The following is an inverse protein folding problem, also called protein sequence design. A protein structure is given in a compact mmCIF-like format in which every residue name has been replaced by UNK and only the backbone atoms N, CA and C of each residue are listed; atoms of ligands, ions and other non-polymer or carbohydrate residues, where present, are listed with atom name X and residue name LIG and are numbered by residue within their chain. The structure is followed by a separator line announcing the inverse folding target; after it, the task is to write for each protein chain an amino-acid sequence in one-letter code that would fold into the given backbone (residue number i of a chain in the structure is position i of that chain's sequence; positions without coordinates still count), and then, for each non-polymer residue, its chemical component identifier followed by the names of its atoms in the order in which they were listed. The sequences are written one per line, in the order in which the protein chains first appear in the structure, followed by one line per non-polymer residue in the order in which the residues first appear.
data_IF_902743174908
#
_entry.id   IF_902743174908
#
_cell.length_a   1.000
_cell.length_b   1.000
_cell.length_c   1.000
_cell.angle_alpha   90.00
_cell.angle_beta   90.00
_cell.angle_gamma   90.00
#
_symmetry.space_group_name_H-M   'P 1'
#
loop_
_entity.id
_entity.type
_entity.pdbx_description
1 polymer ?
#
# COMPACT_ATOMS: atom_id res chain seq x y z
N UNK A 1 23.69 9.13 -1.78
CA UNK A 1 22.69 8.46 -0.63
C UNK A 1 21.88 7.91 -0.86
N UNK A 2 21.77 6.49 0.13
CA UNK A 2 21.05 5.53 -0.87
C UNK A 2 19.84 5.44 0.21
N UNK A 3 19.00 6.20 -0.13
CA UNK A 3 16.94 5.75 0.52
C UNK A 3 16.41 5.08 -0.86
N UNK A 4 15.52 4.46 -0.47
CA UNK A 4 14.63 3.96 -1.98
C UNK A 4 13.42 4.52 -1.26
N UNK A 5 12.01 4.53 -1.79
CA UNK A 5 10.46 4.51 -1.41
C UNK A 5 9.90 3.69 -2.54
N UNK A 6 9.52 2.79 -2.12
CA UNK A 6 8.78 1.47 -2.66
C UNK A 6 7.13 1.98 -2.96
N UNK A 7 6.65 2.15 -3.63
CA UNK A 7 4.83 1.80 -4.36
C UNK A 7 4.83 1.53 -5.24
N UNK A 8 3.24 0.84 -5.08
CA UNK A 8 2.31 0.77 -5.75
C UNK A 8 1.84 1.46 -6.85
N UNK A 9 2.08 1.46 -7.87
CA UNK A 9 1.74 2.08 -9.68
C UNK A 9 0.30 2.06 -9.67
N UNK A 10 -0.15 1.32 -9.16
CA UNK A 10 -1.99 0.46 -9.49
C UNK A 10 -2.61 0.69 -8.05
N UNK A 11 -3.61 -0.53 -8.21
CA UNK A 11 -4.23 -0.17 -7.50
C UNK A 11 -3.99 -1.31 -5.56
N UNK A 12 -3.06 -1.33 -5.59
CA UNK A 12 -1.78 -1.86 -4.03
C UNK A 12 -1.75 -3.19 -3.72
N UNK A 13 -2.34 -4.22 -5.36
CA UNK A 13 -1.70 -5.70 -5.43
C UNK A 13 -0.44 -6.15 -6.41
N UNK A 14 0.00 -5.03 -6.30
CA UNK A 14 1.66 -5.25 -7.19
C UNK A 14 2.43 -6.32 -7.42
N UNK A 15 2.27 -6.84 -5.83
CA UNK A 15 3.78 -7.86 -5.44
C UNK A 15 4.65 -6.89 -4.61
N UNK A 16 4.22 -5.93 -3.76
CA UNK A 16 5.56 -5.12 -3.47
C UNK A 16 5.84 -5.91 -2.17
N UNK A 17 5.14 -6.85 -1.38
CA UNK A 17 5.72 -7.60 -0.52
C UNK A 17 6.90 -8.40 -0.85
N UNK A 18 7.33 -9.14 -2.20
CA UNK A 18 8.60 -9.70 -2.75
C UNK A 18 9.43 -8.24 -2.82
N UNK A 19 9.49 -7.63 -3.40
CA UNK A 19 10.36 -6.58 -3.53
C UNK A 19 10.71 -6.00 -2.28
N UNK A 20 9.59 -5.19 -1.56
CA UNK A 20 9.84 -4.80 -0.04
C UNK A 20 10.99 -5.98 0.66
N UNK A 21 11.00 -7.29 0.96
CA UNK A 21 11.63 -8.39 1.40
C UNK A 21 12.66 -8.12 0.69
N UNK A 22 13.22 -8.13 -0.45
CA UNK A 22 14.38 -8.17 -1.11
C UNK A 22 14.96 -6.55 -0.69
N UNK A 23 14.61 -5.56 -0.85
CA UNK A 23 15.12 -4.36 -0.42
C UNK A 23 15.77 -4.23 1.23
N UNK A 24 14.72 -4.62 1.62
CA UNK A 24 14.59 -4.82 3.48
C UNK A 24 15.74 -5.30 3.93
N UNK A 25 16.15 -6.51 3.36
CA UNK A 25 17.41 -7.24 3.47
C UNK A 25 19.02 -6.75 3.84
N UNK A 26 18.53 -5.58 2.81
CA UNK A 26 19.72 -4.67 2.16
C UNK A 26 19.64 -3.12 3.31
N UNK A 27 18.28 -3.18 4.13
CA UNK A 27 18.04 -1.37 4.20
C UNK A 27 18.64 -1.86 6.35
N UNK A 28 19.23 -0.41 6.33
CA UNK A 28 19.77 -0.45 7.60
C UNK A 28 17.85 -0.12 8.90
N UNK A 29 17.19 0.67 8.22
CA UNK A 29 15.95 1.16 8.59
C UNK A 29 15.02 0.52 7.37
N UNK A 30 13.99 0.82 8.12
CA UNK A 30 12.44 0.66 7.17
C UNK A 30 11.54 0.86 7.90
N UNK A 31 10.90 1.42 6.92
CA UNK A 31 10.10 2.82 7.37
C UNK A 31 8.53 2.66 6.36
N UNK A 32 7.26 2.23 7.51
CA UNK A 32 5.58 2.52 6.92
C UNK A 32 5.42 4.16 7.20
N UNK A 33 4.79 4.77 6.18
CA UNK A 33 4.37 6.01 6.47
C UNK A 33 3.26 6.40 6.23
N UNK A 34 2.41 5.28 5.81
CA UNK A 34 1.03 5.94 5.65
C UNK A 34 -0.11 4.36 5.75
N UNK A 35 -1.13 4.54 6.03
CA UNK A 35 -1.94 3.73 6.24
C UNK A 35 -2.41 3.27 7.64
N UNK A 36 -2.84 1.63 7.71
CA UNK A 36 -2.59 1.15 9.00
C UNK A 36 -2.54 -0.36 8.97
N UNK A 37 -3.15 -0.45 9.63
CA UNK A 37 -3.75 -2.31 9.59
C UNK A 37 -4.17 -2.72 8.22
N UNK A 38 -4.69 -2.10 7.70
CA UNK A 38 -5.50 -2.71 6.21
C UNK A 38 -4.24 -2.45 5.25
N UNK A 39 -3.04 -2.93 5.52
CA UNK A 39 -2.27 -3.12 4.37
C UNK A 39 -1.56 -4.27 5.13
N UNK A 40 -1.39 -5.08 3.87
CA UNK A 40 -0.81 -6.84 3.97
C UNK A 40 -0.11 -7.08 3.55
N UNK A 41 1.70 -7.58 3.83
CA UNK A 41 2.53 -7.98 3.19
C UNK A 41 2.69 -9.43 3.84
N UNK A 42 3.03 -10.57 2.77
CA UNK A 42 3.58 -11.88 3.08
C UNK A 42 5.28 -11.56 2.43
N UNK A 43 5.76 -12.01 3.69
CA UNK A 43 7.00 -11.82 3.55
C UNK A 43 7.33 -13.67 3.26
N UNK A 44 8.11 -13.96 2.44
CA UNK A 44 9.07 -15.55 3.30
C UNK A 44 10.60 -15.48 3.01
N UNK A 45 10.96 -15.65 4.28
CA UNK A 45 12.27 -15.52 4.62
C UNK A 45 12.66 -17.51 5.23
N UNK A 46 13.94 -17.92 4.87
CA UNK A 46 14.00 -19.09 5.41
C UNK A 46 13.12 -20.14 5.33
N UNK A 47 12.04 -20.10 4.76
CA UNK A 47 11.14 -20.87 4.19
C UNK A 47 10.15 -20.53 4.99
N UNK A 48 9.88 -19.81 5.90
CA UNK A 48 9.30 -19.00 6.88
C UNK A 48 8.12 -18.69 6.35
N UNK A 49 6.75 -18.53 6.35
CA UNK A 49 5.54 -17.10 6.21
C UNK A 49 5.45 -16.56 7.17
N UNK A 50 6.10 -15.44 7.11
CA UNK A 50 5.65 -14.21 7.73
C UNK A 50 4.24 -13.12 7.27
N UNK A 51 3.44 -13.08 8.14
CA UNK A 51 2.24 -12.49 7.20
C UNK A 51 2.18 -10.50 8.45
N UNK A 52 2.12 -9.34 7.40
CA UNK A 52 2.58 -8.57 8.44
C UNK A 52 1.26 -7.88 7.65
N UNK A 53 1.07 -6.49 9.04
CA UNK A 53 0.21 -5.51 8.52
C UNK A 53 0.45 -4.26 9.08
N UNK A 54 0.44 -4.28 10.37
CA UNK A 54 1.39 -2.43 10.38
C UNK A 54 2.81 -2.49 10.72
N UNK A 55 3.38 -3.84 10.94
CA UNK A 55 4.83 -3.84 11.45
C UNK A 55 5.62 -3.71 10.04
N UNK A 56 6.43 -3.15 9.90
CA UNK A 56 7.49 -2.80 8.90
C UNK A 56 8.00 -4.27 8.50
N UNK A 57 8.39 -4.58 7.40
CA UNK A 57 9.05 -5.76 6.95
C UNK A 57 10.37 -5.80 7.29
N UNK A 58 11.04 -5.03 7.91
CA UNK A 58 12.28 -5.35 8.20
C UNK A 58 12.16 -6.32 9.69
N UNK A 59 11.44 -6.35 10.40
CA UNK A 59 11.08 -6.07 11.33
C UNK A 59 11.51 -7.51 11.84
N UNK A 60 11.43 -8.78 11.08
CA UNK A 60 11.32 -10.27 10.97
C UNK A 60 12.89 -10.37 10.63
N UNK A 61 13.90 -9.50 9.82
CA UNK A 61 15.27 -9.49 10.14
C UNK A 61 16.27 -8.80 11.38
N UNK A 62 15.28 -8.65 12.01
CA UNK A 62 15.96 -7.53 13.24
C UNK A 62 16.34 -5.89 12.57
N UNK A 63 15.84 -5.55 11.68
CA UNK A 63 16.72 -4.57 11.00
C UNK A 63 15.30 -3.50 11.74
N UNK A 64 16.02 -2.30 11.71
CA UNK A 64 14.98 -1.02 12.64
C UNK A 64 13.93 -0.81 11.36
N UNK A 65 13.34 -0.82 12.66
CA UNK A 65 11.51 -0.53 12.00
C UNK A 65 10.79 0.10 12.41
N UNK A 66 10.34 1.39 11.58
CA UNK A 66 9.61 2.60 12.07
C UNK A 66 8.04 2.69 11.52
N UNK A 67 7.22 3.03 12.34
CA UNK A 67 5.72 3.47 12.11
C UNK A 67 5.92 4.55 12.50
N UNK A 68 5.98 5.49 11.15
CA UNK A 68 6.31 6.72 11.11
C UNK A 68 4.87 7.88 11.33
N UNK A 69 4.57 9.09 11.64
CA UNK A 69 3.38 10.00 12.01
C UNK A 69 2.11 9.76 11.09
N UNK A 70 2.40 9.51 9.78
CA UNK A 70 1.80 9.46 8.80
C UNK A 70 0.60 8.32 8.68
N UNK A 71 0.69 6.84 9.51
CA UNK A 71 0.45 6.06 10.12
C UNK A 71 -0.81 5.68 11.14
N UNK A 72 -2.25 5.55 11.01
CA UNK A 72 -3.13 5.49 11.95
C UNK A 72 -2.84 4.47 12.38
N UNK A 73 -2.67 4.17 13.56
CA UNK A 73 -2.01 3.07 14.36
C UNK A 73 -2.95 2.04 15.46
N UNK A 74 -3.92 1.10 15.02
CA UNK A 74 -4.47 0.32 15.89
C UNK A 74 -3.47 -0.31 17.18
N UNK A 75 -3.45 0.09 18.71
CA UNK A 75 -2.76 -0.50 19.44
C UNK A 75 -2.92 -1.85 19.78
N UNK A 76 -4.27 -2.43 19.45
CA UNK A 76 -4.52 -4.12 20.00
C UNK A 76 -4.29 -4.66 18.40
N UNK A 77 -4.07 -4.36 17.17
CA UNK A 77 -3.62 -5.00 16.26
C UNK A 77 -2.52 -5.07 16.32
N UNK A 78 -1.90 -3.89 16.55
CA UNK A 78 -0.30 -3.66 16.97
C UNK A 78 0.48 -4.99 18.06
N UNK A 79 -0.38 -4.83 19.14
CA UNK A 79 -0.02 -5.99 19.98
C UNK A 79 -0.25 -7.24 19.77
N UNK A 80 -1.55 -7.64 19.20
CA UNK A 80 -1.73 -8.77 18.47
C UNK A 80 -0.69 -9.45 17.35
N UNK A 81 -0.09 -8.62 16.58
CA UNK A 81 0.61 -8.76 15.50
C UNK A 81 2.14 -8.90 16.32
N UNK A 82 2.22 -8.47 16.72
CA UNK A 82 3.90 -8.42 17.88
C UNK A 82 3.64 -9.98 18.41
N UNK A 83 2.81 -10.16 19.22
CA UNK A 83 2.73 -11.47 19.97
C UNK A 83 2.80 -12.79 18.94
N UNK A 84 2.29 -12.47 17.74
CA UNK A 84 1.93 -13.43 16.35
C UNK A 84 3.90 -13.69 15.84
N UNK A 85 4.35 -12.73 15.46
CA UNK A 85 5.59 -12.56 15.39
C UNK A 85 6.73 -13.31 16.17
N UNK A 86 6.76 -12.69 17.07
CA UNK A 86 7.37 -13.22 18.52
C UNK A 86 7.29 -14.93 18.77
N UNK A 87 6.36 -15.14 18.61
CA UNK A 87 5.79 -16.90 18.88
C UNK A 87 6.52 -17.48 17.48
N UNK A 88 7.06 -16.83 16.22
CA UNK A 88 7.61 -17.42 15.52
C UNK A 88 9.38 -17.29 15.59
N UNK A 89 9.65 -16.59 16.73
CA UNK A 89 10.93 -16.55 17.20
C UNK A 89 11.77 -15.18 16.75
N UNK A 90 11.14 -14.51 16.37
CA UNK A 90 11.66 -13.13 15.71
C UNK A 90 11.70 -12.22 16.97
N UNK A 91 12.39 -11.41 17.55
CA UNK A 91 12.68 -10.60 18.40
C UNK A 91 12.68 -9.04 18.53
N UNK A 92 11.00 -8.52 19.34
CA UNK A 92 11.00 -7.09 18.95
C UNK A 92 10.99 -6.21 20.44
N UNK A 93 11.83 -5.24 19.84
CA UNK A 93 12.38 -3.94 21.16
C UNK A 93 12.15 -3.31 20.97
N UNK A 94 12.38 -2.25 21.84
CA UNK A 94 12.51 -0.48 21.56
C UNK A 94 14.49 -0.20 20.71
N UNK A 95 14.94 -1.26 20.67
CA UNK A 95 16.03 -1.04 20.10
C UNK A 95 15.54 -0.89 18.55
N UNK A 96 14.67 -2.23 18.23
CA UNK A 96 14.45 -2.49 16.83
C UNK A 96 12.91 -1.74 16.12
N UNK A 97 11.89 -1.90 17.08
CA UNK A 97 10.96 -1.17 16.46
C UNK A 97 10.89 0.49 17.63
N UNK A 98 10.54 1.41 16.21
CA UNK A 98 10.33 2.95 16.81
C UNK A 98 8.89 3.00 16.07
N UNK A 99 8.22 3.47 17.00
CA UNK A 99 6.71 4.50 16.43
C UNK A 99 6.33 5.82 17.20
N UNK A 100 6.14 6.60 16.21
CA UNK A 100 6.13 8.06 16.20
C UNK A 100 5.20 7.97 17.15
N UNK A 101 5.74 8.62 18.59
CA UNK A 101 4.38 9.29 19.33
C UNK A 101 3.85 10.67 18.92
N UNK A 102 3.48 10.75 18.16
CA UNK A 102 2.27 11.89 17.48
C UNK A 102 1.65 10.84 16.25
N UNK A 103 1.60 9.62 16.41
CA UNK A 103 0.78 8.85 15.65
C UNK A 103 -0.75 9.01 15.67
N UNK A 104 -1.94 8.97 14.60
CA UNK A 104 -3.01 8.94 15.34
C UNK A 104 -3.39 7.59 16.00
N UNK A 105 -4.31 7.35 16.78
CA UNK A 105 -5.27 6.30 16.69
C UNK A 105 -6.55 5.45 16.37
N UNK A 106 -6.57 4.28 15.96
CA UNK A 106 -7.73 3.66 15.40
C UNK A 106 -7.93 3.27 16.87
N UNK A 107 -9.13 3.16 16.76
CA UNK A 107 -9.91 3.11 18.38
C UNK A 107 -11.62 2.11 18.09
N UNK A 108 -11.90 1.34 18.95
CA UNK A 108 -12.96 0.81 18.21
C UNK A 108 -14.12 1.32 18.02
N UNK A 109 -14.71 2.57 18.52
CA UNK A 109 -15.61 3.70 18.07
C UNK A 109 -15.14 3.49 16.18
N UNK A 110 -13.94 3.88 15.85
CA UNK A 110 -13.74 3.94 14.43
C UNK A 110 -13.77 2.46 13.28
N UNK A 111 -13.74 1.92 13.93
CA UNK A 111 -14.10 0.42 13.93
C UNK A 111 -15.74 -0.21 13.12
N UNK A 112 -16.61 0.41 14.37
CA UNK A 112 -18.07 0.65 14.12
C UNK A 112 -18.54 1.44 13.32
N UNK A 113 -18.12 2.76 13.26
CA UNK A 113 -18.62 3.95 12.09
C UNK A 113 -18.20 3.73 10.75
N UNK A 114 -16.80 2.67 10.69
CA UNK A 114 -16.48 2.40 9.02
C UNK A 114 -17.69 1.36 8.58
N UNK A 115 -17.65 0.09 9.69
CA UNK A 115 -18.85 -0.32 9.43
C UNK A 115 -20.40 -0.31 9.44
N UNK A 116 -20.56 1.12 10.13
CA UNK A 116 -22.09 1.90 9.90
C UNK A 116 -22.21 2.22 8.71
N UNK A 117 -21.10 3.62 8.24
CA UNK A 117 -21.24 3.78 6.78
C UNK A 117 -20.65 2.74 5.51
N UNK A 118 -20.55 1.76 5.78
CA UNK A 118 -20.08 0.40 4.88
C UNK A 118 -21.76 0.00 4.15
N UNK A 119 -22.57 -0.21 5.36
CA UNK A 119 -23.32 -0.98 5.02
C UNK A 119 -24.80 0.55 5.27
N UNK A 120 -24.63 1.22 5.45
CA UNK A 120 -25.85 2.53 4.82
C UNK A 120 -25.47 2.69 3.45
N UNK A 121 -24.59 2.77 2.87
CA UNK A 121 -23.82 2.70 1.29
C UNK A 121 -24.50 2.13 0.17
N UNK A 122 -24.81 1.07 0.89
CA UNK A 122 -25.59 -0.27 0.59
C UNK A 122 -24.81 -0.66 -0.85
N UNK A 123 -25.37 -0.53 -2.46
CA UNK A 123 -24.87 -0.49 -3.52
C UNK A 123 -23.86 0.86 -3.63
N UNK A 124 -23.63 2.32 -3.10
CA UNK A 124 -22.86 2.80 -3.16
C UNK A 124 -21.49 2.65 -2.14
N UNK A 125 -21.42 1.20 -1.59
CA UNK A 125 -20.12 0.97 -0.73
C UNK A 125 -18.59 0.92 -1.39
N UNK A 126 -17.70 1.26 -0.87
CA UNK A 126 -16.46 1.55 -1.02
C UNK A 126 -15.82 0.32 -1.48
N UNK A 127 -16.00 -0.72 -0.57
CA UNK A 127 -15.75 -2.20 0.06
C UNK A 127 -14.33 -1.43 1.08
N UNK A 128 -14.74 -1.15 1.70
CA UNK A 128 -13.66 -0.88 2.97
C UNK A 128 -13.54 -2.14 3.50
N UNK A 129 -11.80 -1.87 4.44
CA UNK A 129 -11.30 -2.90 4.99
C UNK A 129 -12.09 -3.43 6.51
N UNK A 130 -12.89 -2.52 6.79
CA UNK A 130 -14.13 -2.73 8.31
C UNK A 130 -12.94 -2.01 9.20
N UNK A 131 -11.79 -1.85 9.25
CA UNK A 131 -10.52 -1.48 10.02
C UNK A 131 -10.88 0.11 10.84
N UNK A 132 -11.50 0.72 10.23
CA UNK A 132 -11.80 2.11 11.37
C UNK A 132 -10.49 3.57 10.49
N UNK A 133 -10.14 2.76 9.50
CA UNK A 133 -8.98 3.35 9.01
C UNK A 133 -9.96 5.27 8.19
N UNK A 134 -10.85 5.11 7.61
CA UNK A 134 -11.58 6.22 7.20
C UNK A 134 -11.42 7.29 8.02
N UNK A 135 -12.45 6.93 9.34
CA UNK A 135 -12.83 7.51 10.44
C UNK A 135 -11.52 7.87 11.45
N UNK A 136 -10.20 6.94 11.34
CA UNK A 136 -9.69 7.83 12.01
C UNK A 136 -8.74 8.95 11.81
N UNK A 137 -8.37 8.69 9.59
CA UNK A 137 -8.12 9.58 9.45
C UNK A 137 -8.79 11.09 9.09
N UNK A 138 -10.10 11.11 9.58
CA UNK A 138 -11.05 11.99 9.61
C UNK A 138 -10.93 12.53 10.72
N UNK A 139 -10.40 12.27 11.67
CA UNK A 139 -10.13 12.43 12.97
C UNK A 139 -9.06 13.13 13.13
N UNK A 140 -8.04 12.22 12.24
CA UNK A 140 -6.64 13.59 12.31
C UNK A 140 -6.57 14.83 12.06
N UNK A 141 -7.17 14.75 10.32
CA UNK A 141 -7.64 16.24 9.98
C UNK A 141 -8.96 16.77 10.47
N UNK A 142 -9.65 16.19 11.44
CA UNK A 142 -10.25 17.09 12.50
C UNK A 142 -9.80 17.47 13.10
N UNK A 143 -8.93 17.74 13.64
CA UNK A 143 -8.01 18.07 14.78
C UNK A 143 -8.46 17.20 16.14
N UNK A 144 -9.19 16.15 16.16
CA UNK A 144 -10.07 15.66 16.95
C UNK A 144 -9.00 13.86 17.61
N UNK A 145 -8.11 13.70 16.80
CA UNK A 145 -7.68 12.37 16.80
C UNK A 145 -6.93 11.85 18.33
N UNK A 146 -7.07 11.24 19.37
CA UNK A 146 -6.52 10.90 20.46
C UNK A 146 -4.84 9.72 19.32
N UNK A 147 -3.84 10.68 20.11
CA UNK A 147 -2.51 10.25 19.48
C UNK A 147 -1.65 9.62 20.51
N UNK A 148 -0.54 8.23 19.79
CA UNK A 148 0.27 7.87 20.85
C UNK A 148 0.72 8.27 21.86
N UNK A 149 0.82 9.93 21.97
CA UNK A 149 1.65 10.52 23.15
C UNK A 149 0.45 10.71 24.50
N UNK A 150 -1.12 10.79 23.66
CA UNK A 150 -2.11 10.82 24.92
C UNK A 150 -2.00 9.81 25.64
N UNK A 151 -1.82 8.56 25.45
CA UNK A 151 -1.66 7.33 26.25
C UNK A 151 -0.80 7.40 27.48
N UNK A 152 0.19 8.43 27.52
CA UNK A 152 1.30 9.02 28.74
C UNK A 152 0.56 9.60 29.48
N UNK A 153 -0.56 10.22 29.28
CA UNK A 153 -1.28 11.06 29.89
C UNK A 153 -3.18 10.88 29.96
N UNK A 154 -3.49 9.34 30.25
CA UNK A 154 -4.93 9.54 30.41
C UNK A 154 -5.65 10.28 31.12
N UNK A 155 -4.77 10.54 32.45
CA UNK A 155 -5.70 11.27 33.83
C UNK A 155 -5.81 12.34 33.34
N UNK A 156 -5.67 12.76 32.15
CA UNK A 156 -5.68 14.59 31.69
C UNK A 156 -6.62 14.23 29.97
N UNK A 157 -6.57 13.20 29.70
CA UNK A 157 -7.53 12.98 28.29
C UNK A 157 -8.71 13.45 28.25
N UNK A 158 -9.73 13.55 29.48
CA UNK A 158 -11.05 14.23 29.31
C UNK A 158 -11.10 15.16 27.95
N UNK A 159 -10.81 16.77 28.28
CA UNK A 159 -10.96 17.36 26.83
C UNK A 159 -10.81 17.15 25.43
N UNK A 160 -9.91 15.97 25.34
CA UNK A 160 -9.83 15.36 23.65
C UNK A 160 -11.28 13.97 23.67
N UNK A 161 -11.56 13.32 24.94
CA UNK A 161 -12.45 12.40 24.65
C UNK A 161 -13.40 13.44 24.42
N UNK A 162 -14.20 14.36 24.90
CA UNK A 162 -15.19 15.63 24.95
C UNK A 162 -15.17 15.80 23.70
N UNK A 163 -14.32 16.17 22.45
CA UNK A 163 -14.67 16.38 21.20
C UNK A 163 -14.45 15.46 20.65
N UNK A 164 -13.96 14.07 21.07
CA UNK A 164 -14.00 13.16 20.21
C UNK A 164 -15.64 12.58 20.34
N UNK A 165 -15.98 12.16 21.24
CA UNK A 165 -17.29 11.96 21.37
C UNK A 165 -18.07 12.94 20.87
N UNK A 166 -18.18 14.61 21.65
CA UNK A 166 -19.05 15.21 20.46
C UNK A 166 -19.33 14.73 19.26
N UNK A 167 -18.67 14.66 18.10
CA UNK A 167 -18.66 14.27 17.11
C UNK A 167 -19.26 13.02 16.61
N UNK A 168 -18.31 11.51 17.48
CA UNK A 168 -18.59 10.97 17.02
C UNK A 168 -20.57 10.37 17.86
N UNK A 169 -20.30 10.47 19.23
CA UNK A 169 -21.85 10.65 19.60
C UNK A 169 -23.34 11.06 18.61
N UNK A 170 -22.76 11.99 18.21
CA UNK A 170 -23.64 12.55 17.10
C UNK A 170 -24.33 11.90 15.89
N UNK A 171 -22.74 11.41 15.39
CA UNK A 171 -23.24 9.88 14.37
C UNK A 171 -23.99 8.90 14.67
N UNK A 172 -23.44 8.63 15.64
CA UNK A 172 -23.92 7.51 16.38
C UNK A 172 -25.22 6.86 16.43
N UNK A 173 -26.26 8.27 17.13
CA UNK A 173 -27.35 8.44 17.30
C UNK A 173 -28.10 8.30 15.40
N UNK A 174 -27.55 9.27 14.58
CA UNK A 174 -27.80 9.24 13.47
C UNK A 174 -27.98 7.65 12.79
N UNK A 175 -26.95 6.48 13.14
CA UNK A 175 -27.24 5.26 13.23
C UNK A 175 -28.59 4.36 14.08
N UNK A 176 -29.33 5.23 14.40
CA UNK A 176 -29.40 4.71 15.80
C UNK A 176 -28.38 3.70 17.04
N UNK A 177 -27.36 3.73 17.05
CA UNK A 177 -26.66 3.24 17.85
C UNK A 177 -26.44 4.70 19.33
N UNK A 178 -25.99 3.70 20.25
CA UNK A 178 -26.09 4.34 21.55
C UNK A 178 -24.43 5.12 21.61
N UNK A 179 -24.42 5.94 22.20
CA UNK A 179 -23.31 7.35 22.72
C UNK A 179 -22.06 5.93 23.38
N UNK A 180 -20.75 6.39 23.10
CA UNK A 180 -19.35 5.77 23.44
C UNK A 180 -19.54 6.02 25.08
N UNK A 181 -19.41 4.41 25.00
CA UNK A 181 -19.18 4.11 26.15
C UNK A 181 -17.69 4.83 27.21
N UNK A 182 -17.20 5.77 27.01
CA UNK A 182 -16.55 6.22 27.29
C UNK A 182 -15.50 5.90 28.85
N UNK A 183 -16.06 5.18 30.05
CA UNK A 183 -15.23 4.84 30.66
C UNK A 183 -14.69 3.29 30.24
N UNK A 184 -16.24 2.51 29.62
CA UNK A 184 -15.01 1.47 28.85
C UNK A 184 -13.68 1.51 28.36
N UNK A 185 -13.97 2.78 27.13
CA UNK A 185 -12.79 3.29 26.22
C UNK A 185 -11.52 3.44 27.12
N UNK A 186 -11.62 4.34 28.27
CA UNK A 186 -10.45 4.84 28.88
C UNK A 186 -9.73 3.43 29.64
N UNK A 187 -10.59 2.62 30.35
CA UNK A 187 -9.91 1.34 30.52
C UNK A 187 -9.40 0.53 29.56
N UNK A 188 -10.08 0.55 28.31
CA UNK A 188 -9.12 -0.16 27.43
C UNK A 188 -7.72 0.66 27.09
N UNK A 189 -7.73 1.72 27.11
CA UNK A 189 -6.54 2.73 26.76
C UNK A 189 -5.85 2.32 27.85
N UNK A 190 -5.81 2.16 29.09
CA UNK A 190 -5.23 2.13 30.52
C UNK A 190 -4.31 0.82 30.30
N UNK A 191 -5.26 -0.56 30.06
CA UNK A 191 -4.60 -1.30 29.03
C UNK A 191 -3.50 -1.65 28.62
N UNK A 192 -4.23 -1.18 27.27
CA UNK A 192 -2.93 -0.86 26.39
C UNK A 192 -1.74 -0.41 26.26
N UNK A 193 -2.28 0.86 26.66
CA UNK A 193 -1.11 1.84 26.68
C UNK A 193 0.30 1.03 27.58
N UNK A 194 0.59 0.79 28.68
CA UNK A 194 2.06 0.26 28.53
C UNK A 194 2.89 -0.37 27.57
N UNK A 195 1.81 -1.89 26.86
CA UNK A 195 2.60 -2.03 25.13
C UNK A 195 3.02 -0.57 24.44
N UNK A 196 2.08 -0.02 24.14
CA UNK A 196 2.86 0.52 23.10
C UNK A 196 3.56 1.83 23.26
N UNK A 197 3.89 2.36 24.57
CA UNK A 197 4.27 3.41 24.97
C UNK A 197 6.19 2.75 25.21
N UNK A 198 6.04 1.90 25.41
CA UNK A 198 7.33 0.84 24.94
C UNK A 198 8.01 1.31 24.15
N UNK A 199 7.68 1.12 22.64
CA UNK A 199 7.67 1.75 21.08
C UNK A 199 7.96 3.31 21.20
N UNK A 200 7.39 3.92 21.74
CA UNK A 200 6.72 5.49 21.23
C UNK A 200 7.70 6.37 21.38
N UNK A 201 8.35 7.40 20.34
CA UNK A 201 9.63 8.35 20.24
C UNK A 201 9.33 9.15 19.66
N UNK A 202 10.52 9.97 19.85
CA UNK A 202 9.61 11.18 18.50
C UNK A 202 11.06 10.58 17.29
N UNK A 203 10.45 9.63 16.62
CA UNK A 203 10.46 9.27 15.36
C UNK A 203 11.44 10.01 14.14
N UNK A 204 11.10 11.26 14.20
CA UNK A 204 11.76 12.07 13.16
C UNK A 204 12.82 12.83 13.53
N UNK A 205 13.06 12.42 14.75
CA UNK A 205 14.97 12.89 15.74
C UNK A 205 15.49 11.41 15.86
N UNK A 206 15.18 10.11 15.59
CA UNK A 206 15.60 8.77 15.16
C UNK A 206 16.00 8.61 13.92
N UNK A 207 14.91 9.35 13.00
CA UNK A 207 15.52 8.81 11.64
C UNK A 207 16.42 9.83 10.84
N UNK A 208 16.50 11.42 11.46
CA UNK A 208 17.55 11.85 11.41
C UNK A 208 18.62 11.57 12.09
N UNK A 209 19.26 10.78 12.64
CA UNK A 209 20.35 10.51 13.06
C UNK A 209 20.45 9.34 12.46
N UNK A 210 19.96 8.44 11.70
CA UNK A 210 20.08 7.17 10.97
C UNK A 210 20.63 7.97 9.52
N UNK A 211 19.48 8.82 9.46
CA UNK A 211 20.47 9.42 7.75
C UNK A 211 21.30 9.92 7.83
N UNK A 212 21.71 10.64 8.64
CA UNK A 212 22.85 11.23 9.06
C UNK A 212 24.20 10.58 9.14
N UNK A 213 24.20 9.42 9.19
CA UNK A 213 25.03 8.31 9.52
C UNK A 213 25.10 7.44 7.76
N UNK A 214 24.52 8.23 7.35
CA UNK A 214 24.65 7.64 5.75
C UNK A 214 23.91 6.38 5.53
N UNK A 215 23.01 5.57 6.50
CA UNK A 215 22.12 4.43 6.54
C UNK A 215 21.04 4.48 5.55
N UNK A 216 21.29 3.36 4.69
CA UNK A 216 20.26 2.81 3.73
C UNK A 216 19.13 2.83 4.70
N UNK A 217 17.55 3.61 4.42
CA UNK A 217 16.48 4.40 4.39
C UNK A 217 15.75 3.39 3.54
N UNK A 218 14.75 2.22 3.91
CA UNK A 218 13.37 1.76 2.96
C UNK A 218 12.21 2.28 2.96
N UNK A 219 11.30 3.41 2.77
CA UNK A 219 10.56 4.00 2.85
C UNK A 219 9.22 2.48 2.25
N UNK A 220 8.25 2.18 2.86
CA UNK A 220 7.59 0.87 2.81
C UNK A 220 6.18 1.66 2.77
N UNK A 221 5.56 1.96 1.20
CA UNK A 221 4.41 2.19 0.63
C UNK A 221 3.61 0.87 1.08
N UNK A 222 1.86 1.35 1.48
CA UNK A 222 1.21 0.70 1.85
C UNK A 222 0.03 0.93 0.25
N UNK A 223 -0.90 0.18 -0.23
CA UNK A 223 -1.62 0.05 -1.15
C UNK A 223 -1.15 0.71 -2.26
N UNK A 224 -1.85 1.59 -3.13
CA UNK A 224 -1.10 2.08 -4.41
C UNK A 224 -1.66 3.45 -5.07
N UNK A 225 -1.04 4.05 -6.12
CA UNK A 225 -1.14 5.23 -6.41
C UNK A 225 -2.37 5.43 -6.57
N UNK A 226 -3.30 4.72 -7.61
CA UNK A 226 -4.63 4.76 -8.40
C UNK A 226 -5.62 4.47 -6.57
N UNK A 227 -5.51 4.59 -5.51
CA UNK A 227 -5.99 4.49 -4.16
C UNK A 227 -5.97 5.39 -3.57
N UNK A 228 -5.08 6.24 -3.25
CA UNK A 228 -4.60 7.72 -3.20
C UNK A 228 -5.80 8.51 -3.28
N UNK A 229 -5.87 9.12 -1.89
CA UNK A 229 -7.11 9.70 -1.47
C UNK A 229 -7.04 10.94 -2.23
N UNK A 230 -6.01 11.65 -2.63
CA UNK A 230 -6.36 12.63 -4.37
C UNK A 230 -6.11 12.56 -5.14
N UNK A 231 -5.33 11.40 -5.68
CA UNK A 231 -4.97 11.10 -6.93
C UNK A 231 -5.41 10.09 -7.44
N UNK A 232 -6.28 9.10 -6.70
CA UNK A 232 -6.81 8.28 -6.88
C UNK A 232 -8.21 8.20 -7.96
N UNK A 233 -9.00 6.92 -7.77
CA UNK A 233 -10.07 6.76 -8.61
C UNK A 233 -11.60 7.20 -7.42
N UNK A 234 -11.47 8.64 -7.15
CA UNK A 234 -12.01 9.03 -5.83
C UNK A 234 -13.54 8.52 -6.27
N UNK A 235 -14.73 8.29 -5.65
CA UNK A 235 -14.08 8.04 -3.96
C UNK A 235 -13.96 6.47 -3.86
N UNK A 236 -13.71 5.45 -3.93
CA UNK A 236 -13.29 4.17 -4.17
C UNK A 236 -11.39 4.40 -4.07
N UNK A 237 -11.20 4.84 -3.10
CA UNK A 237 -9.77 5.22 -2.88
C UNK A 237 -9.93 4.82 -0.86
N UNK A 238 -8.20 4.76 -0.59
CA UNK A 238 -8.20 4.60 0.93
C UNK A 238 -8.20 6.31 1.69
N UNK A 239 -7.74 6.45 2.44
CA UNK A 239 -8.31 8.14 3.27
C UNK A 239 -6.98 8.52 3.43
N UNK A 240 -5.73 7.99 2.70
CA UNK A 240 -4.52 8.48 3.01
C UNK A 240 -4.07 8.42 1.37
N UNK A 241 -3.07 9.58 1.73
CA UNK A 241 -1.80 9.46 0.31
C UNK A 241 -1.08 8.15 0.41
N UNK A 242 -1.16 7.82 -0.75
CA UNK A 242 0.01 6.38 -1.32
C UNK A 242 0.92 6.76 -2.25
N UNK A 243 0.81 8.31 -2.33
CA UNK A 243 2.47 8.74 -3.57
C UNK A 243 3.34 8.83 -2.41
N UNK A 244 4.52 8.59 -3.59
CA UNK A 244 5.50 8.83 -2.61
C UNK A 244 6.21 10.30 -1.80
N UNK A 245 6.03 10.94 -2.30
CA UNK A 245 6.02 12.27 -1.62
C UNK A 245 5.47 12.32 0.05
N UNK A 246 4.60 11.38 0.08
CA UNK A 246 3.78 11.12 1.92
C UNK A 246 5.20 10.42 2.25
N UNK A 247 6.27 9.72 1.96
CA UNK A 247 7.33 8.80 2.81
C UNK A 247 7.99 9.99 3.51
N UNK A 248 8.28 11.35 3.05
CA UNK A 248 8.77 12.48 3.74
C UNK A 248 7.91 12.88 4.99
N UNK A 249 6.81 13.72 4.77
CA UNK A 249 5.93 14.05 5.54
C UNK A 249 5.64 12.75 6.70
N UNK A 250 4.96 11.91 6.05
CA UNK A 250 4.29 10.73 6.78
C UNK A 250 5.67 10.39 7.77
N UNK A 251 6.66 10.58 7.81
CA UNK A 251 8.12 9.66 8.26
C UNK A 251 8.77 11.14 9.62
N UNK A 252 8.43 12.02 8.87
CA UNK A 252 9.08 12.93 9.42
C UNK A 252 10.41 13.33 9.29
N UNK A 253 10.79 13.40 7.93
CA UNK A 253 11.72 13.68 7.26
C UNK A 253 11.59 14.87 6.02
N UNK A 254 12.31 15.61 5.81
CA UNK A 254 12.02 16.40 4.33
C UNK A 254 12.33 15.95 3.48
N UNK A 255 11.40 16.47 2.81
CA UNK A 255 10.97 16.13 0.72
C UNK A 255 12.27 15.68 0.25
N UNK A 256 13.34 16.20 0.27
CA UNK A 256 14.75 15.62 -0.19
C UNK A 256 15.22 14.44 0.33
N UNK A 257 14.22 13.40 1.42
CA UNK A 257 14.30 12.28 1.51
C UNK A 257 14.51 11.05 1.20
N UNK A 258 13.45 11.03 0.06
CA UNK A 258 12.63 10.08 -0.39
C UNK A 258 13.46 8.84 -1.45
N UNK A 259 14.92 9.69 -1.73
CA UNK A 259 15.59 9.47 -2.84
C UNK A 259 15.20 8.29 -4.09
N UNK A 260 15.29 7.15 -4.12
CA UNK A 260 15.07 6.40 -5.37
C UNK A 260 13.91 6.26 -5.29
N UNK A 261 12.83 6.43 -6.09
CA UNK A 261 11.65 5.98 -5.61
C UNK A 261 10.97 4.40 -6.81
N UNK A 262 11.15 3.79 -6.79
CA UNK A 262 10.50 2.18 -6.79
C UNK A 262 9.08 1.93 -7.01
N UNK A 263 8.22 2.11 -8.05
CA UNK A 263 6.91 1.97 -8.16
C UNK A 263 6.64 0.68 -9.04
N UNK A 264 5.76 -0.17 -8.02
CA UNK A 264 5.94 -1.76 -8.51
C UNK A 264 4.84 -1.63 -9.27
N UNK A 265 4.92 -2.08 -10.43
CA UNK A 265 3.84 -2.39 -11.82
C UNK A 265 3.40 -3.78 -11.67
N UNK A 266 2.56 -4.11 -11.86
CA UNK A 266 2.04 -5.48 -12.37
C UNK A 266 2.19 -5.80 -13.45
N UNK A 267 2.33 -6.56 -14.62
CA UNK A 267 2.42 -7.13 -15.94
C UNK A 267 0.71 -6.82 -16.61
N UNK A 268 -0.29 -6.70 -15.93
CA UNK A 268 -1.54 -6.58 -16.11
C UNK A 268 -2.15 -5.69 -15.20
N UNK A 269 -3.88 -5.60 -14.91
CA UNK A 269 -4.28 -4.49 -13.76
C UNK A 269 -4.64 -5.89 -13.08
N UNK A 270 -5.25 -5.43 -11.43
CA UNK A 270 -5.81 -5.71 -10.81
C UNK A 270 -6.15 -4.80 -10.32
N UNK A 271 -7.99 -5.06 -9.19
CA UNK A 271 -8.75 -4.30 -8.35
C UNK A 271 -9.37 -5.02 -7.35
N UNK A 272 -9.46 -4.56 -6.02
CA UNK A 272 -10.00 -5.00 -5.01
C UNK A 272 -10.75 -4.21 -4.77
N UNK A 273 -12.23 -4.40 -4.61
CA UNK A 273 -13.21 -3.73 -4.36
C UNK A 273 -13.89 -3.08 -5.83
N UNK A 274 -14.50 -2.10 -5.39
CA UNK A 274 -15.72 -1.43 -6.23
C UNK A 274 -14.90 -0.28 -6.88
N UNK A 275 -15.66 0.22 -8.04
CA UNK A 275 -15.18 1.51 -8.71
C UNK A 275 -14.71 1.42 -10.13
N UNK A 276 -14.06 2.62 -10.69
CA UNK A 276 -13.80 2.83 -12.51
C UNK A 276 -12.60 1.41 -12.76
N UNK A 277 -12.76 0.50 -13.66
CA UNK A 277 -11.51 -0.38 -14.11
C UNK A 277 -11.76 -0.38 -15.96
N UNK A 278 -11.37 0.97 -16.94
CA UNK A 278 -11.50 0.62 -17.51
C UNK A 278 -10.61 -0.23 -18.66
N UNK A 279 -10.30 -0.85 -18.15
CA UNK A 279 -9.30 -2.15 -18.65
C UNK A 279 -9.58 -3.50 -18.43
N UNK A 280 -10.89 -3.77 -17.79
CA UNK A 280 -11.27 -4.90 -16.91
C UNK A 280 -11.71 -5.79 -18.09
N UNK A 281 -11.61 -7.10 -17.54
CA UNK A 281 -11.74 -7.96 -18.59
C UNK A 281 -12.75 -9.31 -18.10
N UNK A 282 -14.12 -9.72 -18.43
CA UNK A 282 -14.93 -10.38 -18.34
C UNK A 282 -15.00 -11.46 -19.11
N UNK A 283 -13.97 -11.60 -20.16
CA UNK A 283 -13.98 -12.86 -20.46
C UNK A 283 -13.18 -13.98 -20.42
N UNK A 284 -12.74 -15.06 -20.77
CA UNK A 284 -11.68 -16.26 -20.99
C UNK A 284 -10.33 -15.77 -20.41
N UNK A 285 -9.72 -14.68 -21.45
CA UNK A 285 -8.39 -13.82 -21.24
C UNK A 285 -8.73 -13.22 -19.54
N UNK A 286 -9.85 -12.68 -19.28
CA UNK A 286 -9.57 -11.82 -17.49
C UNK A 286 -9.58 -13.37 -16.60
N UNK A 287 -10.64 -14.20 -17.10
CA UNK A 287 -10.73 -15.71 -16.10
C UNK A 287 -9.34 -16.07 -16.17
N UNK A 288 -8.33 -16.68 -17.09
CA UNK A 288 -7.16 -16.84 -17.54
C UNK A 288 -5.76 -16.37 -16.65
N UNK A 289 -6.05 -14.83 -16.70
CA UNK A 289 -5.31 -13.88 -15.97
C UNK A 289 -5.61 -14.17 -14.12
N UNK A 290 -6.37 -14.16 -14.04
CA UNK A 290 -7.08 -14.40 -12.42
C UNK A 290 -6.30 -15.61 -11.91
N UNK A 291 -6.88 -16.83 -12.71
CA UNK A 291 -6.69 -18.23 -12.10
C UNK A 291 -4.76 -17.76 -11.86
N UNK A 292 -4.26 -17.92 -12.87
CA UNK A 292 -3.09 -17.84 -13.65
C UNK A 292 -2.36 -16.43 -12.10
N UNK A 293 -2.67 -15.92 -12.13
CA UNK A 293 -1.94 -14.76 -10.59
C UNK A 293 -2.72 -14.60 -9.22
N UNK A 294 -3.01 -15.84 -9.44
CA UNK A 294 -3.92 -16.34 -7.72
C UNK A 294 -4.43 -15.20 -7.37
N UNK A 295 -5.17 -14.40 -8.59
CA UNK A 295 -6.16 -13.21 -7.98
C UNK A 295 -7.24 -13.22 -6.81
N UNK A 296 -6.81 -13.45 -5.68
CA UNK A 296 -7.79 -13.63 -4.65
C UNK A 296 -7.42 -13.31 -3.48
N UNK A 297 -8.14 -12.74 -2.52
CA UNK A 297 -8.13 -11.70 -1.43
C UNK A 297 -7.26 -12.77 -0.32
N UNK A 298 -5.60 -12.48 0.60
CA UNK A 298 -5.46 -13.22 1.54
C UNK A 298 -6.09 -13.85 2.60
N UNK A 299 -6.97 -12.68 2.63
CA UNK A 299 -7.67 -12.38 4.26
C UNK A 299 -9.15 -13.05 4.05
N UNK A 300 -9.38 -12.24 2.63
CA UNK A 300 -11.28 -12.41 2.65
C UNK A 300 -12.07 -13.58 1.50
N UNK A 301 -10.74 -13.53 1.27
CA UNK A 301 -11.30 -15.03 0.08
C UNK A 301 -11.45 -14.43 -1.48
N UNK A 302 -11.68 -13.11 -1.44
CA UNK A 302 -12.49 -12.46 -2.59
C UNK A 302 -11.60 -12.10 -3.49
N UNK A 303 -12.21 -12.55 -4.86
CA UNK A 303 -11.74 -12.57 -6.39
C UNK A 303 -11.66 -11.17 -6.84
N UNK A 304 -10.18 -10.61 -7.18
CA UNK A 304 -9.87 -9.52 -7.76
C UNK A 304 -10.82 -9.71 -9.24
N UNK A 305 -11.02 -8.17 -9.32
CA UNK A 305 -10.98 -7.76 -10.83
C UNK A 305 -9.93 -7.92 -11.55
N UNK A 306 -9.71 -8.42 -13.03
CA UNK A 306 -8.31 -8.15 -13.69
C UNK A 306 -8.56 -7.59 -15.14
N UNK A 307 -7.74 -7.11 -15.78
CA UNK A 307 -7.51 -6.28 -17.00
C UNK A 307 -6.20 -6.41 -17.50
N UNK A 308 -6.10 -6.01 -18.75
CA UNK A 308 -4.99 -5.79 -19.55
C UNK A 308 -4.37 -4.65 -18.86
N UNK A 309 -3.16 -4.62 -18.63
CA UNK A 309 -2.01 -3.47 -18.76
C UNK A 309 -2.49 -1.68 -18.96
N UNK A 310 -2.81 -1.08 -18.32
CA UNK A 310 -3.00 0.57 -18.54
C UNK A 310 -1.59 1.24 -18.41
N UNK A 311 -0.82 1.41 -19.76
CA UNK A 311 -0.11 2.23 -19.66
C UNK A 311 -0.72 3.86 -19.15
N UNK A 312 -1.82 4.13 -19.47
CA UNK A 312 -2.16 5.67 -19.48
C UNK A 312 -2.05 5.43 -17.91
N UNK A 313 -2.87 4.90 -16.98
CA UNK A 313 -2.78 5.14 -15.71
C UNK A 313 -1.25 4.89 -14.72
N UNK A 314 -0.30 3.94 -15.22
CA UNK A 314 1.23 3.36 -14.95
C UNK A 314 1.61 4.73 -15.16
N UNK A 315 1.74 5.55 -16.34
CA UNK A 315 2.60 6.73 -16.81
C UNK A 315 1.98 7.90 -15.51
N UNK A 316 0.62 8.41 -15.40
CA UNK A 316 -0.43 9.33 -14.51
C UNK A 316 0.06 8.92 -13.41
N UNK A 317 0.27 7.56 -12.78
CA UNK A 317 1.36 7.43 -11.35
C UNK A 317 2.40 7.53 -11.72
N UNK A 318 3.52 7.46 -12.70
CA UNK A 318 4.74 7.73 -12.54
C UNK A 318 5.07 8.89 -12.22
N UNK A 319 4.41 9.69 -12.95
CA UNK A 319 4.22 11.39 -12.85
C UNK A 319 4.48 11.89 -11.89
N UNK A 320 2.88 11.64 -10.84
CA UNK A 320 2.69 12.11 -9.78
C UNK A 320 3.87 11.67 -8.72
N UNK A 321 3.91 10.24 -8.75
CA UNK A 321 4.90 9.49 -7.57
C UNK A 321 6.51 10.19 -7.88
N UNK A 322 6.44 10.80 -8.97
CA UNK A 322 8.21 10.77 -9.55
C UNK A 322 9.13 9.88 -9.61
N UNK A 323 8.06 8.48 -9.96
CA UNK A 323 9.03 7.31 -9.71
C UNK A 323 9.99 7.08 -10.63
N UNK A 324 11.46 7.12 -10.26
CA UNK A 324 12.57 7.18 -10.78
C UNK A 324 12.82 5.74 -12.06
N UNK A 325 12.31 4.61 -11.47
CA UNK A 325 12.20 3.98 -12.32
C UNK A 325 11.16 2.15 -12.02
N UNK A 326 10.90 1.45 -12.77
CA UNK A 326 9.37 0.51 -12.21
C UNK A 326 10.23 -0.67 -11.94
N UNK A 327 9.36 -1.38 -10.91
CA UNK A 327 9.76 -3.09 -10.74
C UNK A 327 8.32 -3.50 -11.72
N UNK A 328 8.48 -4.53 -12.71
CA UNK A 328 7.71 -4.55 -13.10
C UNK A 328 7.51 -6.39 -12.46
N UNK A 329 6.21 -6.79 -12.37
CA UNK A 329 5.61 -8.07 -11.33
C UNK A 329 5.04 -9.09 -12.49
N UNK A 330 5.13 -10.01 -12.51
CA UNK A 330 4.03 -11.17 -12.51
C UNK A 330 3.83 -11.26 -14.40
N UNK A 331 4.93 -10.95 -15.06
CA UNK A 331 5.29 -11.45 -16.25
C UNK A 331 4.48 -12.52 -16.78
N UNK A 332 5.27 -13.45 -15.93
CA UNK A 332 4.87 -15.29 -16.04
C UNK A 332 3.52 -15.27 -16.47
N UNK A 333 2.81 -14.88 -15.51
CA UNK A 333 1.14 -14.93 -15.80
C UNK A 333 0.65 -14.46 -17.05
N UNK A 334 0.93 -13.83 -18.57
CA UNK A 334 0.89 -13.19 -19.07
C UNK A 334 1.78 -14.84 -20.70
N UNK A 335 2.53 -15.95 -19.89
CA UNK A 335 3.28 -16.92 -20.79
C UNK A 335 1.86 -17.49 -21.23
N UNK A 336 2.25 -18.37 -22.60
CA UNK A 336 1.33 -18.90 -23.52
C UNK A 336 0.08 -18.40 -23.77
N UNK A 337 -0.65 -16.95 -24.36
CA UNK A 337 -0.99 -16.10 -24.92
C UNK A 337 -0.31 -15.71 -26.19
N UNK A 338 -1.30 -15.89 -27.03
CA UNK A 338 -1.42 -15.80 -28.34
C UNK A 338 -1.15 -14.22 -28.68
N UNK A 339 -2.16 -13.72 -27.99
CA UNK A 339 -1.88 -12.20 -27.98
C UNK A 339 -1.85 -10.98 -26.75
N UNK A 340 -1.39 -10.40 -26.41
CA UNK A 340 -1.35 -9.41 -25.06
C UNK A 340 -1.52 -8.09 -25.58
N UNK A 341 -2.32 -7.10 -24.85
CA UNK A 341 -3.19 -6.04 -25.28
C UNK A 341 -2.60 -4.97 -24.08
N UNK A 342 -2.54 -3.84 -24.49
CA UNK A 342 -1.89 -2.79 -23.76
C UNK A 342 -2.51 -1.26 -23.57
N UNK A 343 -3.16 -0.77 -22.70
CA UNK A 343 -4.14 0.21 -23.20
C UNK A 343 -3.39 1.61 -23.32
N UNK A 344 -3.59 1.91 -24.39
CA UNK A 344 -2.82 3.60 -24.99
C UNK A 344 -3.34 5.01 -24.84
N UNK A 345 -4.70 5.04 -24.47
CA UNK A 345 -5.46 5.66 -24.43
C UNK A 345 -6.72 5.59 -24.00
N UNK A 346 -7.90 6.42 -23.61
CA UNK A 346 -8.96 5.96 -23.70
C UNK A 346 -9.89 7.22 -24.75
N UNK A 347 -11.10 5.91 -25.04
CA UNK A 347 -12.17 6.81 -25.93
C UNK A 347 -13.59 7.56 -24.77
N UNK A 348 -13.94 8.68 -24.45
CA UNK A 348 -14.63 9.35 -23.88
C UNK A 348 -15.11 10.00 -24.53
N UNK A 349 -16.64 9.66 -25.23
CA UNK A 349 -17.90 10.74 -25.77
C UNK A 349 -17.03 11.40 -26.98
N UNK A 350 -16.75 10.06 -28.04
CA UNK A 350 -15.75 11.11 -29.05
C UNK A 350 -14.76 11.29 -29.03
N UNK A 351 -14.16 11.57 -27.74
CA UNK A 351 -13.16 12.20 -27.66
C UNK A 351 -11.74 11.31 -27.16
N UNK A 352 -10.41 11.17 -27.25
CA UNK A 352 -9.52 10.38 -26.71
C UNK A 352 -8.60 11.51 -25.98
N UNK A 353 -8.42 10.50 -24.92
CA UNK A 353 -7.56 11.23 -23.60
C UNK A 353 -6.38 10.17 -23.09
N UNK A 354 -5.35 11.02 -22.96
CA UNK A 354 -4.09 10.10 -22.67
C UNK A 354 -3.88 10.08 -20.95
N UNK A 355 -4.70 10.35 -20.27
CA UNK A 355 -4.86 10.44 -18.95
C UNK A 355 -6.44 10.14 -18.50
N UNK A 356 -5.86 9.42 -17.02
CA UNK A 356 -7.75 9.15 -16.75
C UNK A 356 -8.33 10.29 -16.18
N UNK A 357 -9.97 11.07 -16.50
CA UNK A 357 -10.44 12.12 -16.12
C UNK A 357 -10.86 11.67 -14.34
N UNK A 358 -10.76 12.83 -13.85
CA UNK A 358 -10.61 13.20 -12.21
C UNK A 358 -12.50 12.79 -12.11
N UNK A 359 -13.73 12.58 -12.83
CA UNK A 359 -14.77 12.41 -12.25
C UNK A 359 -15.46 10.95 -12.55
N UNK A 360 -15.51 10.53 -11.08
CA UNK A 360 -16.02 8.91 -11.08
C UNK A 360 -16.81 8.85 -12.72
N UNK A 361 -17.74 9.35 -12.90
CA UNK A 361 -18.51 9.16 -14.13
C UNK A 361 -17.76 8.91 -15.33
N UNK A 362 -17.33 9.92 -15.52
CA UNK A 362 -16.18 9.92 -16.96
C UNK A 362 -15.33 8.78 -16.79
N UNK A 363 -14.43 8.51 -15.89
CA UNK A 363 -13.76 7.47 -15.15
C UNK A 363 -14.61 5.91 -15.66
N UNK A 364 -15.75 5.93 -15.55
CA UNK A 364 -16.78 4.19 -15.51
C UNK A 364 -17.09 4.67 -16.91
N UNK A 365 -17.05 5.42 -17.68
CA UNK A 365 -17.69 5.89 -19.05
C UNK A 365 -16.45 5.47 -20.35
N UNK A 366 -15.17 5.74 -19.63
CA UNK A 366 -13.77 5.46 -20.74
C UNK A 366 -13.78 3.89 -21.01
N UNK A 367 -13.47 3.72 -22.64
CA UNK A 367 -13.19 3.01 -23.34
C UNK A 367 -11.92 2.87 -23.51
N UNK A 368 -10.96 1.41 -23.04
CA UNK A 368 -9.92 1.65 -23.57
C UNK A 368 -9.61 1.31 -24.92
N UNK A 369 -8.19 2.23 -25.10
CA UNK A 369 -7.56 1.78 -26.65
C UNK A 369 -6.73 0.85 -27.07
N UNK A 370 -6.97 -0.29 -27.11
CA UNK A 370 -5.34 -0.83 -27.07
C UNK A 370 -4.67 -1.21 -27.98
N UNK A 371 -3.44 -1.37 -27.96
CA UNK A 371 -2.50 -1.66 -28.54
C UNK A 371 -2.17 -3.33 -28.63
N UNK A 372 -2.17 -4.13 -29.75
CA UNK A 372 -2.10 -5.39 -29.60
C UNK A 372 -0.85 -5.81 -30.13
N UNK A 373 -0.22 -6.60 -28.96
CA UNK A 373 0.77 -7.22 -29.47
C UNK A 373 1.11 -8.90 -29.43
N UNK A 374 1.81 -9.54 -30.33
CA UNK A 374 2.15 -10.76 -30.21
C UNK A 374 2.55 -11.34 -29.20
N UNK A 375 1.31 -12.18 -28.16
CA UNK A 375 2.01 -12.80 -26.99
C UNK A 375 3.59 -13.95 -27.28
N UNK A 376 3.53 -14.71 -26.22
CA UNK A 376 4.70 -16.20 -26.18
C UNK A 376 4.03 -16.92 -25.33
N UNK A 377 4.81 -18.22 -26.21
CA UNK A 377 4.41 -19.78 -25.84
C UNK A 377 5.59 -20.09 -24.55
N UNK A 378 6.42 -19.48 -24.33
CA UNK A 378 7.75 -20.33 -23.70
C UNK A 378 7.63 -19.57 -22.11
N UNK A 379 7.84 -20.41 -21.67
CA UNK A 379 7.87 -19.70 -19.78
C UNK A 379 9.03 -18.42 -19.75
N UNK A 380 8.76 -17.30 -18.94
CA UNK A 380 9.49 -16.35 -18.61
C UNK A 380 9.61 -16.79 -16.85
N UNK A 381 9.04 -17.67 -16.49
CA UNK A 381 9.46 -17.89 -15.05
C UNK A 381 10.50 -18.53 -14.84
N UNK A 382 11.11 -18.24 -13.90
CA UNK A 382 12.51 -18.47 -13.68
C UNK A 382 13.38 -17.79 -14.16
N UNK A 383 13.14 -16.99 -15.27
CA UNK A 383 14.59 -16.53 -15.39
C UNK A 383 15.00 -15.37 -14.71
N UNK A 384 16.29 -15.07 -14.81
CA UNK A 384 17.40 -14.14 -14.15
C UNK A 384 18.37 -13.40 -15.23
N UNK A 385 17.99 -13.11 -16.46
CA UNK A 385 18.46 -12.37 -17.27
C UNK A 385 17.49 -12.27 -18.95
N UNK A 386 18.08 -10.54 -18.96
CA UNK A 386 17.01 -10.62 -20.26
C UNK A 386 17.07 -11.31 -21.43
N UNK A 387 18.41 -12.35 -21.56
CA UNK A 387 18.74 -13.51 -22.60
C UNK A 387 17.95 -14.62 -22.32
N UNK A 388 17.24 -14.58 -21.34
CA UNK A 388 16.25 -16.00 -20.83
C UNK A 388 14.96 -15.70 -21.00
N UNK A 389 14.87 -14.54 -21.66
CA UNK A 389 13.17 -14.14 -21.91
C UNK A 389 12.99 -14.36 -23.28
N UNK A 390 11.71 -14.99 -23.80
CA UNK A 390 11.76 -14.70 -24.70
C UNK A 390 11.43 -13.63 -25.49
N UNK A 391 11.77 -13.55 -26.86
CA UNK A 391 11.50 -12.12 -27.75
C UNK A 391 10.69 -11.81 -27.84
N UNK A 392 9.01 -11.79 -27.56
CA UNK A 392 7.93 -10.62 -27.52
C UNK A 392 8.08 -10.30 -25.74
N UNK A 393 8.25 -10.94 -24.91
CA UNK A 393 8.18 -10.87 -23.71
C UNK A 393 9.01 -9.61 -23.35
N UNK A 394 10.17 -9.53 -24.29
CA UNK A 394 11.50 -8.59 -24.32
C UNK A 394 10.71 -7.25 -24.67
N UNK A 395 10.15 -7.32 -26.22
CA UNK A 395 9.64 -6.45 -26.76
C UNK A 395 8.36 -5.80 -25.82
N UNK A 396 7.36 -6.83 -25.25
CA UNK A 396 6.80 -6.06 -24.34
C UNK A 396 6.85 -5.21 -23.20
N UNK A 397 7.87 -5.77 -22.56
CA UNK A 397 8.77 -5.21 -21.48
C UNK A 397 9.31 -4.03 -21.97
N UNK A 398 9.71 -3.11 -23.18
CA UNK A 398 10.07 -2.46 -24.32
C UNK A 398 9.24 -1.87 -24.29
N UNK A 399 7.79 -1.78 -24.79
CA UNK A 399 7.57 -1.70 -24.77
C UNK A 399 5.90 -0.54 -23.18
N UNK A 400 6.46 -1.31 -23.04
CA UNK A 400 5.87 -0.63 -21.12
C UNK A 400 6.52 0.72 -21.05
N UNK A 401 7.86 0.43 -20.70
CA UNK A 401 8.63 1.53 -20.79
C UNK A 401 8.84 2.77 -21.66
N UNK A 402 8.52 2.50 -22.75
CA UNK A 402 8.44 3.44 -23.85
C UNK A 402 6.90 4.18 -23.01
N UNK A 403 5.65 3.43 -23.13
CA UNK A 403 4.74 3.95 -23.00
C UNK A 403 4.07 4.62 -21.70
N UNK A 404 5.06 4.09 -20.46
CA UNK A 404 4.63 4.86 -19.33
C UNK A 404 6.07 5.98 -19.39
N UNK A 405 6.96 5.85 -19.87
CA UNK A 405 7.90 7.00 -19.96
C UNK A 405 8.61 7.39 -18.74
N UNK A 406 8.81 5.32 -18.18
CA UNK A 406 9.96 5.16 -16.98
C UNK A 406 10.64 4.47 -17.44
N UNK A 407 11.95 3.85 -17.04
CA UNK A 407 12.73 2.74 -16.92
C UNK A 407 11.94 1.38 -15.91
N UNK A 408 12.44 0.24 -16.61
CA UNK A 408 12.12 -0.82 -15.63
C UNK A 408 13.52 -0.86 -15.21
N UNK A 409 13.75 -0.68 -14.19
CA UNK A 409 14.89 -1.12 -13.03
C UNK A 409 14.83 -2.76 -12.48
N UNK A 410 13.40 -3.38 -12.94
CA UNK A 410 13.96 -5.40 -12.32
C UNK A 410 12.43 -5.49 -12.64
N UNK A 411 12.69 -6.61 -12.83
CA UNK A 411 11.34 -7.82 -13.35
C UNK A 411 11.37 -8.88 -12.97
N UNK A 412 10.04 -9.01 -12.03
CA UNK A 412 10.12 -10.01 -11.41
C UNK A 412 9.51 -11.20 -11.97
N UNK A 413 9.95 -12.86 -11.92
CA UNK A 413 9.67 -13.43 -13.49
C UNK A 413 9.10 -14.65 -12.60
N UNK A 414 9.27 -14.67 -11.49
CA UNK A 414 8.25 -15.72 -10.49
C UNK A 414 7.63 -15.10 -9.12
N UNK A 415 7.46 -15.62 -8.07
CA UNK A 415 6.76 -15.45 -6.49
C UNK A 415 8.34 -15.66 -5.96
N UNK A 416 9.27 -16.08 -6.32
CA UNK A 416 10.27 -16.73 -5.53
C UNK A 416 11.39 -15.26 -5.77
N UNK A 417 11.77 -15.14 -4.72
CA UNK A 417 12.29 -14.16 -4.67
C UNK A 417 14.16 -13.67 -5.42
N UNK A 418 14.49 -15.18 -5.87
CA UNK A 418 15.80 -15.04 -6.47
C UNK A 418 15.77 -14.49 -7.86
N UNK A 419 14.14 -14.90 -8.99
CA UNK A 419 13.46 -14.83 -9.56
C UNK A 419 13.16 -13.49 -9.84
N UNK A 420 14.26 -12.90 -10.08
CA UNK A 420 14.34 -11.17 -10.02
C UNK A 420 15.54 -10.76 -11.09
N UNK A 421 14.96 -10.11 -12.67
CA UNK A 421 16.00 -9.67 -13.33
C UNK A 421 16.47 -8.32 -12.88
N UNK A 422 17.66 -7.83 -12.39
CA UNK A 422 17.89 -6.77 -12.20
C UNK A 422 18.90 -5.75 -12.92
N UNK A 423 18.36 -4.18 -13.30
CA UNK A 423 18.93 -3.61 -14.40
C UNK A 423 19.35 -2.44 -14.19
N UNK A 424 18.66 -1.94 -13.07
CA UNK A 424 19.37 -0.84 -11.94
C UNK A 424 18.96 -0.92 -10.26
N UNK A 425 19.69 -1.31 -9.89
CA UNK A 425 19.66 -1.07 -8.08
C UNK A 425 19.59 0.05 -7.52
N UNK A 426 18.09 0.24 -7.16
CA UNK A 426 17.88 1.04 -6.20
C UNK A 426 18.52 1.62 -4.92
N UNK A 427 19.15 0.75 -4.74
CA UNK A 427 20.59 1.55 -3.48
C UNK A 427 22.09 1.83 -4.16
N UNK A 428 21.97 1.40 -5.45
CA UNK A 428 23.45 1.63 -5.91
C UNK A 428 22.77 3.08 -7.11
N UNK A 429 23.49 4.42 -6.82
CA UNK A 429 23.40 5.50 -8.10
C UNK A 429 23.89 5.40 -9.45
#
# INVERSE_FOLDING_TARGET
MANVTVIGAQWGDEGKGKIVDWLASRADAVVRFQGGHNAGHTLVIDGKTYKLSLLPSGIVSGTLSVIGNGVVLDPWALRDEVAKVEAQGVSITDENLAIADNCPLILPLHRDLDGLRETAAGKGKIGTTGRGIGPAYEDKVGRRAIRVCDLAHLESLEPQLDRLCAHHDALRAGFGQPPVDRAALLEELREIAPFVLRFAQPVWKRLKKVRRAGAKILFEGAQGVLLDVDHGTYPFVTSSNTVSGTAASGSGLGPNSTGFVLGIVKAYTTRVGSGPFPTELEDEVGQRLGERGHEFGTVTGRKRRVGWFDAVLVRQSCAISGVTGIALTKIDVLDGLEKVAICTGYRLRGKVYDYLPSHAADQAECEPIYEEMPGWSESTAGARSYADLPANAIKYIQRIQELIECPVALVSTSPERDDTILMRDPFVD
#
